data_IF_872022566111
#
_entry.id   IF_872022566111
#
_cell.length_a   1.000
_cell.length_b   1.000
_cell.length_c   1.000
_cell.angle_alpha   90.00
_cell.angle_beta   90.00
_cell.angle_gamma   90.00
#
_symmetry.space_group_name_H-M   'P 1'
#
loop_
_entity.id
_entity.type
_entity.pdbx_description
1 polymer ?
#
# COMPACT_ATOMS: atom_id res chain seq x y z
N UNK A 1 -9.69 -31.22 -0.17
CA UNK A 1 -10.52 -30.39 -1.36
C UNK A 1 -9.78 -29.68 -1.63
N UNK A 2 -8.94 -29.69 -2.84
CA UNK A 2 -7.86 -29.43 -4.17
C UNK A 2 -8.88 -27.95 -4.15
N UNK A 3 -8.71 -27.03 -4.43
CA UNK A 3 -9.59 -25.88 -5.33
C UNK A 3 -8.67 -25.68 -6.60
N UNK A 4 -9.50 -26.56 -7.94
CA UNK A 4 -8.79 -26.22 -8.77
C UNK A 4 -8.55 -24.55 -9.14
N UNK A 5 -7.63 -24.30 -9.32
CA UNK A 5 -7.73 -22.73 -9.71
C UNK A 5 -8.17 -22.65 -11.79
N UNK A 6 -8.89 -22.66 -11.99
CA UNK A 6 -8.56 -22.89 -13.51
C UNK A 6 -8.12 -21.49 -14.38
N UNK A 7 -7.22 -22.41 -14.98
CA UNK A 7 -6.23 -20.95 -15.84
C UNK A 7 -7.27 -20.28 -16.71
N UNK A 8 -6.99 -19.09 -16.52
CA UNK A 8 -8.06 -17.81 -17.12
C UNK A 8 -6.82 -17.39 -18.25
N UNK A 9 -6.83 -17.95 -19.50
CA UNK A 9 -5.76 -17.10 -20.54
C UNK A 9 -6.89 -15.37 -20.20
N UNK A 10 -6.27 -14.20 -20.60
CA UNK A 10 -6.13 -13.14 -20.65
C UNK A 10 -6.93 -11.99 -19.62
N UNK A 11 -6.41 -12.08 -18.03
CA UNK A 11 -6.91 -11.66 -17.52
C UNK A 11 -6.20 -10.13 -17.46
N UNK A 12 -6.80 -9.19 -17.95
CA UNK A 12 -5.50 -7.73 -18.24
C UNK A 12 -4.73 -7.53 -17.18
N UNK A 13 -3.42 -7.44 -17.23
CA UNK A 13 -2.84 -6.99 -16.94
C UNK A 13 -2.92 -6.20 -15.62
N UNK A 14 -2.28 -6.42 -14.38
CA UNK A 14 -3.14 -5.40 -12.87
C UNK A 14 -2.15 -5.37 -12.28
N UNK A 15 -2.05 -4.58 -11.02
CA UNK A 15 -1.05 -3.73 -10.37
C UNK A 15 -2.23 -3.44 -9.45
N UNK A 16 -1.72 -3.29 -8.09
CA UNK A 16 -2.76 -3.20 -6.97
C UNK A 16 -1.27 -2.22 -5.70
N UNK A 17 -1.54 -1.59 -4.98
CA UNK A 17 -1.00 -0.70 -4.12
C UNK A 17 -2.06 -0.69 -2.61
N UNK A 18 -1.41 -0.77 -1.38
CA UNK A 18 -2.06 -0.25 -0.35
C UNK A 18 -1.33 0.63 0.87
N UNK A 19 -2.06 1.55 1.04
CA UNK A 19 -1.54 3.03 1.51
C UNK A 19 -1.77 2.64 3.35
N UNK A 20 -1.34 2.55 3.65
CA UNK A 20 -1.26 2.71 5.17
C UNK A 20 0.05 3.13 6.21
N UNK A 21 0.03 3.24 7.43
CA UNK A 21 1.20 4.22 8.40
C UNK A 21 1.97 2.99 8.69
N UNK A 22 1.56 1.69 8.41
CA UNK A 22 2.47 0.23 8.98
C UNK A 22 3.09 0.28 7.90
N UNK A 23 3.15 0.87 6.98
CA UNK A 23 4.15 0.52 5.46
C UNK A 23 5.41 1.26 6.01
N UNK A 24 5.01 2.41 6.73
CA UNK A 24 5.93 3.35 6.77
C UNK A 24 6.69 3.33 8.43
N UNK A 25 6.32 2.20 8.93
CA UNK A 25 6.49 1.71 10.66
C UNK A 25 8.47 1.18 10.33
N UNK A 26 9.23 1.87 11.49
CA UNK A 26 10.83 1.38 11.00
C UNK A 26 10.75 -0.10 11.94
N UNK A 27 9.48 -0.49 12.77
CA UNK A 27 9.41 -1.62 13.77
C UNK A 27 8.96 -3.11 12.49
N UNK A 28 9.45 -3.83 12.48
CA UNK A 28 9.41 -4.99 11.70
C UNK A 28 7.80 -5.60 11.59
N UNK A 29 7.41 -5.64 13.12
CA UNK A 29 6.62 -6.53 13.19
C UNK A 29 5.25 -5.54 12.67
N UNK A 30 5.13 -3.90 13.06
CA UNK A 30 4.28 -3.64 12.27
C UNK A 30 4.42 -3.07 10.98
N UNK A 31 5.61 -3.53 10.27
CA UNK A 31 5.63 -3.63 8.67
C UNK A 31 4.98 -4.36 7.98
N UNK A 32 5.48 -5.97 9.18
CA UNK A 32 4.23 -6.84 8.19
C UNK A 32 3.03 -7.19 8.63
N UNK A 33 2.10 -5.91 8.89
CA UNK A 33 0.88 -5.51 8.88
C UNK A 33 0.85 -5.25 7.41
N UNK A 34 1.13 -4.54 7.22
CA UNK A 34 0.94 -3.81 6.04
C UNK A 34 0.91 -5.16 4.61
N UNK A 35 1.85 -6.18 4.86
CA UNK A 35 1.57 -7.28 4.32
C UNK A 35 0.39 -7.86 4.57
N UNK A 36 -0.12 -8.03 5.76
CA UNK A 36 -1.61 -8.84 6.09
C UNK A 36 -2.36 -8.50 5.36
N UNK A 37 -2.40 -7.16 5.19
CA UNK A 37 -3.39 -6.30 4.41
C UNK A 37 -3.70 -6.57 2.95
N UNK A 38 -2.53 -7.13 2.46
CA UNK A 38 -2.61 -7.41 1.01
C UNK A 38 -3.24 -8.84 1.03
N UNK A 39 -2.44 -9.57 1.84
CA UNK A 39 -2.78 -11.28 2.01
C UNK A 39 -4.36 -11.37 2.18
N UNK A 40 -5.01 -10.42 3.10
CA UNK A 40 -6.10 -10.68 3.59
C UNK A 40 -7.40 -10.31 1.90
N UNK A 41 -6.66 -9.03 1.70
CA UNK A 41 -7.24 -8.86 0.28
C UNK A 41 -7.75 -10.09 -0.79
N UNK A 42 -6.36 -10.30 -1.05
CA UNK A 42 -6.12 -11.35 -2.25
C UNK A 42 -7.71 -12.54 -0.91
N UNK A 43 -7.24 -13.34 -0.26
CA UNK A 43 -7.83 -14.29 0.46
C UNK A 43 -9.38 -13.71 0.38
N UNK A 44 -10.08 -12.61 0.61
CA UNK A 44 -10.71 -12.20 0.35
C UNK A 44 -11.54 -11.71 -1.08
N UNK A 45 -10.68 -11.29 -2.20
CA UNK A 45 -11.39 -11.39 -3.21
C UNK A 45 -11.25 -12.54 -4.25
N UNK A 46 -10.19 -13.20 -4.31
CA UNK A 46 -9.65 -14.23 -4.81
C UNK A 46 -8.47 -13.43 -6.20
N UNK A 47 -8.36 -11.95 -5.87
CA UNK A 47 -8.09 -11.28 -7.17
C UNK A 47 -6.42 -11.50 -6.85
N UNK A 48 -5.75 -11.73 -8.00
CA UNK A 48 -3.81 -11.95 -7.42
C UNK A 48 -3.10 -10.88 -8.45
N UNK A 49 -2.90 -9.51 -8.18
CA UNK A 49 -2.27 -8.76 -9.25
C UNK A 49 -1.31 -8.69 -9.66
N UNK A 50 -0.81 -8.64 -11.00
CA UNK A 50 0.83 -9.13 -11.20
C UNK A 50 1.70 -8.34 -10.29
N UNK A 51 1.41 -6.82 -9.69
CA UNK A 51 2.57 -6.06 -9.31
C UNK A 51 1.40 -5.63 -8.34
N UNK A 52 2.47 -5.81 -7.02
CA UNK A 52 1.97 -5.19 -5.44
C UNK A 52 3.05 -4.13 -5.00
N UNK A 53 2.48 -2.94 -4.32
CA UNK A 53 3.80 -2.19 -3.30
C UNK A 53 2.62 -2.16 -2.33
N UNK A 54 3.79 -1.19 -1.09
CA UNK A 54 2.85 -0.40 -0.13
C UNK A 54 3.73 0.55 0.21
N UNK A 55 2.68 1.65 0.52
CA UNK A 55 2.75 2.83 0.43
C UNK A 55 2.76 3.61 1.93
N UNK A 56 3.57 4.47 2.33
CA UNK A 56 3.36 4.75 3.82
C UNK A 56 2.58 6.13 4.21
N UNK A 57 2.07 6.33 3.06
CA UNK A 57 0.92 7.30 3.08
C UNK A 57 1.17 8.95 3.92
N UNK A 58 0.67 9.59 4.33
CA UNK A 58 0.57 10.73 5.18
C UNK A 58 0.07 10.90 6.26
N UNK A 59 0.46 11.50 7.59
CA UNK A 59 -0.11 11.62 8.53
C UNK A 59 -0.54 13.44 8.35
N UNK A 60 -1.17 14.02 7.92
CA UNK A 60 -2.05 15.29 8.11
C UNK A 60 -2.44 15.76 9.41
N UNK A 61 -1.71 15.74 9.86
CA UNK A 61 -2.19 16.30 12.03
C UNK A 61 -2.76 17.78 11.61
N UNK A 62 -2.45 18.41 10.59
CA UNK A 62 -3.67 19.93 10.48
C UNK A 62 -4.46 19.63 10.41
N UNK A 63 -5.10 18.79 10.05
CA UNK A 63 -6.57 18.26 9.89
C UNK A 63 -7.63 17.72 11.01
N UNK A 64 -6.71 17.36 11.66
CA UNK A 64 -7.07 16.62 13.36
C UNK A 64 -7.35 17.24 14.48
N UNK A 65 -8.73 16.97 14.99
CA UNK A 65 -8.42 17.88 15.95
C UNK A 65 -8.02 16.72 17.56
N UNK A 66 -8.09 18.14 18.34
CA UNK A 66 -6.93 17.63 19.52
C UNK A 66 -6.66 16.28 20.17
N UNK A 67 -8.28 15.54 19.84
CA UNK A 67 -8.81 13.98 20.66
C UNK A 67 -7.88 12.82 19.52
N UNK A 68 -8.19 13.73 18.45
CA UNK A 68 -7.86 12.29 17.52
C UNK A 68 -6.04 12.38 17.47
N UNK A 69 -5.43 13.93 17.56
CA UNK A 69 -4.30 13.92 17.41
C UNK A 69 -3.76 13.20 18.82
N UNK A 70 -3.97 13.28 19.79
CA UNK A 70 -3.72 12.69 21.01
C UNK A 70 -3.75 11.13 21.05
N UNK A 71 -5.00 10.71 20.31
CA UNK A 71 -5.18 9.05 20.14
C UNK A 71 -3.92 8.80 18.91
N UNK A 72 -3.63 9.36 18.14
CA UNK A 72 -2.90 9.07 16.85
C UNK A 72 -1.24 9.00 17.50
N UNK A 73 -1.00 9.67 17.98
CA UNK A 73 0.24 10.19 18.94
C UNK A 73 0.61 8.73 19.56
N UNK A 74 0.05 8.19 20.48
CA UNK A 74 0.18 7.33 21.50
C UNK A 74 0.14 6.18 20.55
N UNK A 75 -0.56 5.91 19.37
CA UNK A 75 -1.14 4.36 18.72
C UNK A 75 0.74 4.81 17.85
N UNK A 76 1.25 5.46 17.58
CA UNK A 76 2.49 6.33 16.28
C UNK A 76 3.64 6.28 17.18
N UNK A 77 3.83 6.50 18.48
CA UNK A 77 4.95 6.02 19.24
C UNK A 77 5.56 5.24 19.59
N UNK A 78 5.07 3.78 19.07
CA UNK A 78 6.00 2.64 19.06
C UNK A 78 6.28 1.95 17.56
N UNK A 79 5.19 3.01 16.58
CA UNK A 79 5.98 2.39 15.17
C UNK A 79 6.26 3.41 14.26
N UNK A 80 6.60 4.36 14.93
CA UNK A 80 7.14 5.83 13.86
C UNK A 80 7.93 6.74 14.70
N UNK A 81 7.87 6.38 15.85
CA UNK A 81 8.87 7.06 17.00
C UNK A 81 7.91 8.33 17.73
N UNK A 82 9.06 9.10 18.24
CA UNK A 82 8.14 10.52 18.61
C UNK A 82 7.82 11.25 17.88
N UNK A 83 6.77 11.64 17.12
CA UNK A 83 6.09 12.48 16.31
C UNK A 83 5.50 13.49 16.51
N UNK A 84 5.81 15.00 16.37
CA UNK A 84 5.50 16.23 16.92
C UNK A 84 4.06 16.77 15.75
N UNK A 85 2.79 16.54 16.67
CA UNK A 85 1.60 16.73 16.48
C UNK A 85 1.23 18.50 15.58
N UNK A 86 2.43 19.30 15.22
CA UNK A 86 2.25 20.38 14.99
C UNK A 86 2.24 20.25 13.37
N UNK A 87 3.23 19.50 12.95
CA UNK A 87 3.52 19.33 11.24
C UNK A 87 2.89 18.05 11.26
N UNK A 88 2.45 18.12 9.38
CA UNK A 88 2.21 17.08 8.64
C UNK A 88 3.18 16.05 8.41
N UNK A 89 3.30 14.90 8.05
CA UNK A 89 4.39 13.78 8.06
C UNK A 89 3.77 13.44 6.66
N UNK A 90 5.11 13.57 5.52
CA UNK A 90 4.57 12.26 4.51
C UNK A 90 5.74 11.43 4.62
N UNK A 91 5.22 9.92 4.36
CA UNK A 91 6.03 8.67 4.59
C UNK A 91 6.02 8.10 3.27
N UNK A 92 5.28 8.60 2.24
CA UNK A 92 5.41 8.29 0.74
C UNK A 92 6.71 9.15 -0.12
N UNK A 93 7.27 7.78 -0.15
CA UNK A 93 8.64 8.17 -1.53
C UNK A 93 7.53 8.60 -2.84
N UNK A 94 7.54 9.39 -3.19
CA UNK A 94 6.99 9.68 -4.76
C UNK A 94 7.70 9.71 -5.43
N UNK A 95 9.16 9.27 -5.68
CA UNK A 95 9.76 8.50 -6.56
C UNK A 95 9.77 7.23 -6.86
N UNK A 96 9.13 6.47 -5.35
CA UNK A 96 8.74 4.69 -5.31
C UNK A 96 7.50 4.96 -6.59
N UNK A 97 6.41 5.81 -5.95
CA UNK A 97 5.29 5.66 -6.74
C UNK A 97 5.41 6.02 -8.20
N UNK A 98 6.34 7.13 -8.36
CA UNK A 98 6.78 6.93 -9.94
C UNK A 98 7.11 5.87 -10.75
N UNK A 99 8.54 5.84 -10.08
CA UNK A 99 8.52 4.40 -10.37
C UNK A 99 7.62 3.05 -10.30
N UNK A 100 7.12 3.00 -9.64
CA UNK A 100 6.17 1.61 -9.53
C UNK A 100 5.24 2.26 -10.84
N UNK A 101 4.53 3.58 -11.28
CA UNK A 101 3.94 3.35 -12.16
C UNK A 101 4.61 3.10 -13.84
N UNK A 102 5.85 3.51 -13.89
CA UNK A 102 6.63 3.37 -14.91
C UNK A 102 6.75 2.16 -15.10
N UNK A 103 7.28 1.49 -14.34
CA UNK A 103 7.25 0.16 -14.32
C UNK A 103 6.18 -0.74 -14.95
N UNK A 104 5.07 -0.14 -14.31
CA UNK A 104 3.74 -1.20 -14.60
C UNK A 104 3.32 -0.74 -16.12
N UNK A 105 3.61 0.21 -16.43
CA UNK A 105 3.43 1.05 -17.51
C UNK A 105 4.09 0.40 -19.11
N UNK A 106 5.45 0.02 -18.40
CA UNK A 106 6.34 -0.97 -19.21
C UNK A 106 6.43 -2.53 -19.50
N UNK A 107 5.51 -3.03 -18.06
CA UNK A 107 4.61 -4.19 -18.57
C UNK A 107 3.51 -4.43 -19.30
N UNK A 108 2.78 -3.28 -19.59
CA UNK A 108 1.46 -3.64 -20.05
C UNK A 108 2.05 -4.06 -21.55
N UNK A 109 1.28 -5.34 -22.09
CA UNK A 109 1.23 -5.37 -23.56
C UNK A 109 1.11 -4.25 -24.40
N UNK A 110 1.87 -3.79 -25.56
CA UNK A 110 1.35 -3.00 -26.30
C UNK A 110 0.51 -3.53 -27.10
N UNK A 111 -0.78 -2.95 -26.91
CA UNK A 111 -2.25 -3.20 -28.07
C UNK A 111 -1.14 -3.01 -29.33
N UNK A 112 -1.59 -4.26 -30.05
CA UNK A 112 -1.39 -3.73 -31.54
C UNK A 112 -2.80 -3.10 -31.81
N UNK A 113 -2.18 -1.87 -32.54
CA UNK A 113 -3.28 -0.89 -32.76
C UNK A 113 -4.26 -1.73 -34.19
N UNK A 114 -5.44 -2.38 -34.21
CA UNK A 114 -5.96 -3.10 -35.10
C UNK A 114 -6.59 -1.92 -36.34
N UNK A 115 -6.23 -1.80 -37.27
CA UNK A 115 -6.28 -0.55 -38.20
C UNK A 115 -7.52 -1.64 -38.59
#
# INVERSE_FOLDING_TARGET
>A
MTHFCPYVPDTPQSAFFSVSVSAASFNTKNRGLADQYVAKFWQETGWRPDKVTLFGGALQYSKYNLLTKFLLQRMTKRSLGPTVTWRDYEFTDWEDVTRFAEEFLVSLPTSATKS
#
